data_IF_251225112575
#
_entry.id   IF_251225112575
#
_cell.length_a   1.000
_cell.length_b   1.000
_cell.length_c   1.000
_cell.angle_alpha   90.00
_cell.angle_beta   90.00
_cell.angle_gamma   90.00
#
_symmetry.space_group_name_H-M   'P 1'
#
loop_
_entity.id
_entity.type
_entity.pdbx_description
1 polymer ?
#
# COMPACT_ATOMS: atom_id res chain seq x y z
N UNK A 1 40.59 13.36 -32.10
CA UNK A 1 39.28 12.71 -32.52
C UNK A 1 39.35 11.69 -31.21
N UNK A 2 39.16 11.67 -30.23
CA UNK A 2 39.33 10.70 -29.28
C UNK A 2 37.95 10.14 -29.07
N UNK A 3 37.85 8.55 -28.92
CA UNK A 3 36.68 7.78 -28.93
C UNK A 3 35.89 8.30 -27.86
N UNK A 4 34.58 8.58 -27.97
CA UNK A 4 33.50 8.97 -27.05
C UNK A 4 33.45 7.86 -25.85
N UNK A 5 34.24 7.29 -24.47
CA UNK A 5 33.99 6.69 -23.96
C UNK A 5 32.67 6.44 -22.97
N UNK A 6 32.44 5.44 -22.67
CA UNK A 6 30.88 4.80 -22.52
C UNK A 6 29.98 5.34 -21.25
N UNK A 7 30.42 7.02 -21.18
CA UNK A 7 30.32 7.70 -19.99
C UNK A 7 29.23 8.89 -19.80
N UNK A 8 28.30 8.91 -21.17
CA UNK A 8 27.39 9.80 -21.39
C UNK A 8 25.92 9.24 -21.14
N UNK A 9 25.93 8.45 -20.81
CA UNK A 9 24.79 7.31 -20.58
C UNK A 9 23.66 7.69 -20.37
N UNK A 10 23.53 8.35 -19.30
CA UNK A 10 22.11 8.32 -18.29
C UNK A 10 21.88 9.89 -17.56
N UNK A 11 22.46 11.22 -18.62
CA UNK A 11 22.75 12.34 -17.98
C UNK A 11 21.24 12.86 -17.22
N UNK A 12 19.94 12.60 -18.07
CA UNK A 12 18.70 12.74 -17.80
C UNK A 12 17.46 11.61 -17.96
N UNK A 13 16.93 12.00 -16.31
CA UNK A 13 15.93 10.40 -16.16
C UNK A 13 14.87 11.49 -16.40
N UNK A 14 13.48 10.72 -16.97
CA UNK A 14 12.50 11.22 -17.14
C UNK A 14 11.21 10.64 -16.31
N UNK A 15 10.66 11.43 -15.85
CA UNK A 15 9.11 10.63 -14.81
C UNK A 15 8.12 11.03 -15.08
N UNK A 16 7.24 10.42 -15.59
CA UNK A 16 6.26 11.00 -15.90
C UNK A 16 5.23 10.27 -14.50
N UNK A 17 4.47 11.05 -14.26
CA UNK A 17 3.38 10.94 -13.41
C UNK A 17 2.01 12.13 -12.92
N UNK A 18 1.17 11.53 -12.72
CA UNK A 18 0.00 11.95 -12.22
C UNK A 18 0.28 13.12 -10.83
N UNK A 19 0.99 12.78 -9.89
CA UNK A 19 1.12 13.27 -8.80
C UNK A 19 -0.10 13.58 -7.85
N UNK A 20 -1.29 12.45 -7.73
CA UNK A 20 -2.13 12.97 -7.08
C UNK A 20 -2.48 12.59 -6.02
N UNK A 21 -1.32 12.64 -4.97
CA UNK A 21 -0.41 13.48 -4.25
C UNK A 21 0.76 12.63 -4.96
N UNK A 22 1.99 13.55 -5.47
CA UNK A 22 3.22 13.02 -5.00
C UNK A 22 3.87 13.11 -3.47
N UNK A 23 4.27 11.64 -3.62
CA UNK A 23 4.49 11.73 -1.70
C UNK A 23 5.96 10.71 -1.73
N UNK A 24 6.37 10.82 -0.17
CA UNK A 24 7.63 9.55 -0.36
C UNK A 24 7.80 8.24 -0.82
N UNK A 25 6.73 7.51 -1.96
CA UNK A 25 7.25 6.43 -2.79
C UNK A 25 8.01 7.14 -4.06
N UNK A 26 7.18 8.01 -4.17
CA UNK A 26 7.94 8.96 -5.77
C UNK A 26 9.23 9.66 -5.54
N UNK A 27 9.47 10.15 -4.47
CA UNK A 27 10.93 10.31 -4.26
C UNK A 27 12.05 9.66 -3.98
N UNK A 28 11.69 8.32 -3.69
CA UNK A 28 12.06 7.28 -3.01
C UNK A 28 12.76 6.37 -4.92
N UNK A 29 11.49 6.30 -5.26
CA UNK A 29 11.67 5.42 -6.58
C UNK A 29 12.99 6.64 -7.08
N UNK A 30 12.65 7.26 -6.99
CA UNK A 30 14.36 8.39 -8.25
C UNK A 30 15.10 8.46 -7.24
N UNK A 31 15.67 8.26 -5.75
CA UNK A 31 16.20 7.68 -5.19
C UNK A 31 17.02 6.54 -5.87
N UNK A 32 16.12 5.97 -5.76
CA UNK A 32 16.78 4.52 -6.02
C UNK A 32 16.91 4.24 -7.19
N UNK A 33 16.84 4.95 -8.16
CA UNK A 33 17.29 5.05 -9.52
C UNK A 33 19.03 5.77 -9.44
N UNK A 34 18.70 6.97 -8.40
CA UNK A 34 19.98 7.53 -8.94
C UNK A 34 20.99 6.90 -8.08
N UNK A 35 20.92 6.09 -7.03
CA UNK A 35 21.70 4.86 -6.64
C UNK A 35 21.87 4.20 -7.90
N UNK A 36 21.42 3.58 -8.48
CA UNK A 36 21.29 2.74 -9.38
C UNK A 36 22.35 2.86 -10.78
N UNK A 37 22.13 3.84 -11.07
CA UNK A 37 22.61 5.03 -11.91
C UNK A 37 23.56 6.25 -11.97
N UNK A 38 24.62 6.19 -10.90
CA UNK A 38 25.20 7.20 -10.43
C UNK A 38 25.78 8.29 -11.43
N UNK A 39 25.76 7.84 -12.83
CA UNK A 39 26.03 9.08 -14.03
C UNK A 39 24.63 9.95 -14.12
N UNK A 40 23.49 9.47 -14.03
CA UNK A 40 22.61 10.31 -13.80
C UNK A 40 22.56 11.93 -13.01
N UNK A 41 22.72 12.64 -14.29
CA UNK A 41 22.72 14.12 -13.64
C UNK A 41 21.80 14.91 -13.14
N UNK A 42 20.45 14.99 -13.89
CA UNK A 42 19.10 15.51 -13.80
C UNK A 42 18.44 14.35 -13.74
N UNK A 43 17.05 14.57 -12.86
CA UNK A 43 15.79 14.41 -12.79
C UNK A 43 14.70 14.85 -13.40
N UNK A 44 13.95 14.81 -14.06
CA UNK A 44 12.93 15.49 -14.18
C UNK A 44 11.76 15.09 -14.63
N UNK A 45 11.06 15.57 -13.70
CA UNK A 45 9.28 14.89 -12.94
C UNK A 45 8.60 15.75 -14.51
N UNK A 46 8.35 14.68 -15.41
CA UNK A 46 6.82 15.05 -16.08
C UNK A 46 5.43 15.27 -15.56
N UNK A 47 5.10 16.63 -15.17
CA UNK A 47 4.24 16.27 -14.50
C UNK A 47 2.39 16.37 -15.17
N UNK A 48 1.73 15.93 -14.79
CA UNK A 48 0.49 15.32 -15.82
C UNK A 48 -0.49 16.78 -15.48
N UNK A 49 -0.95 17.03 -16.76
CA UNK A 49 -2.43 17.99 -16.86
C UNK A 49 -3.23 17.54 -16.21
N UNK A 50 -3.49 16.48 -15.58
CA UNK A 50 -4.64 15.55 -15.18
C UNK A 50 -5.72 15.35 -15.60
N UNK A 51 -5.49 15.26 -17.16
CA UNK A 51 -6.02 14.58 -18.22
C UNK A 51 -5.98 13.36 -18.33
N UNK A 52 -6.64 12.39 -18.30
CA UNK A 52 -5.87 10.53 -18.70
C UNK A 52 -6.83 10.51 -20.10
N UNK A 53 -5.85 9.85 -20.62
CA UNK A 53 -6.23 8.80 -22.42
C UNK A 53 -7.02 8.03 -22.11
N UNK A 54 -6.86 7.62 -20.78
CA UNK A 54 -7.35 6.36 -20.41
C UNK A 54 -9.12 6.40 -20.21
N UNK A 55 -9.98 6.03 -20.92
CA UNK A 55 -11.24 6.19 -21.11
C UNK A 55 -11.97 5.31 -19.30
N UNK A 56 -11.43 4.79 -18.83
CA UNK A 56 -11.69 4.25 -17.65
C UNK A 56 -11.37 4.74 -16.54
N UNK A 57 -10.57 5.93 -16.09
CA UNK A 57 -10.18 6.94 -15.56
C UNK A 57 -11.18 7.88 -14.87
N UNK A 58 -12.05 7.72 -14.14
CA UNK A 58 -13.20 8.61 -13.62
C UNK A 58 -12.83 9.46 -12.39
N UNK A 59 -11.42 9.49 -12.16
CA UNK A 59 -11.32 10.02 -11.27
C UNK A 59 -11.01 11.72 -11.35
N UNK A 60 -11.67 12.51 -10.06
CA UNK A 60 -11.54 13.65 -10.02
C UNK A 60 -10.25 14.13 -9.37
N UNK A 61 -9.07 14.76 -9.94
CA UNK A 61 -8.11 15.37 -10.31
C UNK A 61 -7.85 16.33 -9.64
N UNK A 62 -7.18 16.97 -8.58
CA UNK A 62 -6.98 18.54 -8.29
C UNK A 62 -6.58 19.05 -9.23
N UNK A 63 -6.68 20.34 -9.38
CA UNK A 63 -5.65 21.23 -10.48
C UNK A 63 -4.29 21.43 -10.62
N UNK A 64 -3.86 20.94 -11.91
CA UNK A 64 -2.80 20.89 -12.17
C UNK A 64 -1.12 21.92 -11.23
N UNK A 65 -2.26 22.90 -11.45
CA UNK A 65 -1.09 23.75 -10.06
C UNK A 65 -1.12 23.69 -8.68
N UNK A 66 -1.95 23.13 -8.20
CA UNK A 66 -1.79 22.89 -6.96
C UNK A 66 -0.98 21.52 -6.69
N UNK A 67 -1.13 20.52 -7.79
CA UNK A 67 -0.43 19.80 -8.07
C UNK A 67 1.17 19.61 -8.04
N UNK A 68 1.28 20.24 -8.57
CA UNK A 68 2.95 21.57 -8.97
C UNK A 68 3.27 22.32 -7.75
N UNK A 69 2.44 22.65 -6.71
CA UNK A 69 3.25 23.31 -5.76
C UNK A 69 3.56 22.64 -4.40
N UNK A 70 2.65 21.00 -4.38
CA UNK A 70 2.74 19.79 -3.71
C UNK A 70 3.79 19.37 -3.64
N UNK A 71 4.27 19.25 -5.44
CA UNK A 71 5.18 18.19 -5.96
C UNK A 71 6.69 18.88 -5.21
N UNK A 72 6.86 20.53 -5.75
CA UNK A 72 7.85 21.16 -5.41
C UNK A 72 8.07 21.48 -4.14
N UNK A 73 7.06 21.53 -3.30
CA UNK A 73 6.81 21.21 -1.77
C UNK A 73 7.99 20.21 -1.37
N UNK A 74 7.19 19.17 -1.89
CA UNK A 74 7.84 17.95 -1.41
C UNK A 74 9.43 17.68 -2.14
N UNK A 75 10.20 18.14 -2.94
CA UNK A 75 11.23 18.57 -3.80
C UNK A 75 12.32 19.12 -2.59
N UNK A 76 11.40 20.25 -2.16
CA UNK A 76 12.26 21.30 -1.58
C UNK A 76 12.55 20.56 0.00
N UNK A 77 11.38 20.19 0.61
CA UNK A 77 11.72 19.43 2.00
C UNK A 77 12.39 18.23 2.18
N UNK A 78 12.37 17.02 0.83
CA UNK A 78 13.00 15.80 0.77
C UNK A 78 14.25 15.60 1.49
N UNK A 79 15.37 16.41 1.46
CA UNK A 79 16.77 16.18 2.16
C UNK A 79 16.70 16.70 3.21
N UNK A 80 16.03 17.72 4.28
CA UNK A 80 15.64 18.31 5.60
C UNK A 80 15.24 17.13 6.22
N UNK A 81 15.80 16.44 7.70
CA UNK A 81 15.26 15.82 8.53
C UNK A 81 14.42 16.27 9.08
N UNK A 82 14.20 17.22 9.90
CA UNK A 82 12.73 17.91 10.09
C UNK A 82 11.43 18.07 9.61
N UNK A 83 11.81 17.77 8.36
CA UNK A 83 10.37 17.70 7.49
C UNK A 83 9.99 16.64 6.69
N UNK A 84 11.05 15.88 6.17
CA UNK A 84 11.25 14.38 5.91
C UNK A 84 11.95 13.38 6.41
N UNK A 85 10.51 12.45 6.59
CA UNK A 85 10.78 10.88 7.74
C UNK A 85 12.57 10.02 6.80
N UNK A 86 12.30 10.06 5.70
CA UNK A 86 12.90 9.50 4.95
C UNK A 86 14.53 9.49 4.83
N UNK A 87 14.72 11.57 5.05
CA UNK A 87 15.66 12.11 5.51
C UNK A 87 16.89 11.63 6.87
N UNK A 88 15.35 12.10 7.78
CA UNK A 88 15.55 11.67 9.08
C UNK A 88 16.01 10.57 9.75
N UNK A 89 15.42 9.24 8.58
CA UNK A 89 15.91 7.74 9.05
C UNK A 89 17.25 8.12 8.56
N UNK A 90 17.43 8.60 7.01
CA UNK A 90 18.65 8.36 6.14
C UNK A 90 20.19 9.11 7.70
N UNK A 91 19.68 10.21 8.27
CA UNK A 91 20.90 10.46 8.98
C UNK A 91 20.90 9.78 9.90
N UNK A 92 19.86 9.16 10.88
CA UNK A 92 19.87 8.25 11.83
C UNK A 92 20.56 7.30 11.51
N UNK A 93 21.16 7.06 10.20
CA UNK A 93 21.56 5.66 9.84
C UNK A 93 23.25 6.36 9.25
N UNK A 94 23.57 7.32 9.42
CA UNK A 94 24.65 8.06 8.57
C UNK A 94 24.51 7.85 7.20
N UNK A 95 23.43 7.55 6.51
CA UNK A 95 23.74 7.76 4.96
C UNK A 95 23.32 9.32 4.60
N UNK A 96 23.23 9.85 3.24
CA UNK A 96 22.81 10.49 2.80
C UNK A 96 21.86 10.45 1.60
N UNK A 97 20.65 10.93 1.26
CA UNK A 97 19.65 11.22 -0.09
C UNK A 97 20.36 11.49 -1.46
N UNK A 98 20.52 10.59 -2.11
CA UNK A 98 21.15 11.72 -3.51
C UNK A 98 20.21 12.94 -4.27
N UNK A 99 19.13 12.37 -4.16
CA UNK A 99 17.93 13.00 -4.41
C UNK A 99 17.67 14.44 -4.08
N UNK A 100 17.94 15.94 -4.68
CA UNK A 100 18.10 17.27 -3.87
C UNK A 100 17.38 17.90 -4.85
N UNK A 101 17.07 19.63 -4.25
CA UNK A 101 16.77 20.16 -5.79
C UNK A 101 18.13 20.52 -6.91
N UNK A 102 18.88 20.56 -6.73
CA UNK A 102 19.96 21.05 -7.54
C UNK A 102 19.87 19.88 -8.65
N UNK A 103 19.76 18.22 -8.36
CA UNK A 103 19.91 17.66 -9.11
C UNK A 103 17.89 17.31 -9.85
N UNK A 104 17.01 18.07 -9.62
CA UNK A 104 15.77 17.68 -10.34
C UNK A 104 14.97 19.19 -10.80
N UNK A 105 14.35 18.58 -12.11
CA UNK A 105 13.04 19.44 -12.54
C UNK A 105 11.63 19.18 -12.41
N UNK A 106 11.42 19.70 -12.79
CA UNK A 106 9.56 19.98 -13.12
C UNK A 106 9.26 20.55 -14.32
N UNK A 107 9.05 19.29 -15.49
CA UNK A 107 8.54 20.04 -16.58
C UNK A 107 6.98 20.17 -16.48
N UNK A 108 6.57 21.96 -16.57
CA UNK A 108 5.46 21.94 -16.97
C UNK A 108 4.53 22.02 -18.34
N UNK A 109 5.30 21.28 -19.26
CA UNK A 109 4.97 21.20 -20.48
C UNK A 109 3.34 20.87 -21.18
N UNK A 110 3.09 19.28 -20.43
CA UNK A 110 1.74 19.14 -20.04
C UNK A 110 0.85 19.79 -19.33
N UNK A 111 1.00 21.03 -18.53
CA UNK A 111 -0.14 22.16 -18.07
C UNK A 111 -0.46 23.08 -19.00
N UNK A 112 0.25 23.53 -19.99
CA UNK A 112 -0.39 24.21 -20.85
C UNK A 112 -1.47 23.60 -21.90
N UNK A 113 -1.57 22.17 -22.11
CA UNK A 113 -2.20 21.48 -22.85
C UNK A 113 -3.71 21.19 -22.50
N UNK A 114 -4.81 21.61 -23.10
CA UNK A 114 -6.06 21.55 -22.59
C UNK A 114 -6.93 20.01 -23.16
N UNK A 115 -6.21 19.57 -23.78
CA UNK A 115 -6.14 17.69 -23.66
C UNK A 115 -5.33 16.80 -23.26
N UNK A 116 -5.76 15.36 -22.68
CA UNK A 116 -4.54 14.68 -22.57
C UNK A 116 -3.58 14.40 -23.55
N UNK A 117 -2.23 14.09 -22.58
CA UNK A 117 -0.97 13.65 -23.69
C UNK A 117 -0.61 12.33 -23.54
N UNK A 118 -0.46 12.13 -24.55
CA UNK A 118 0.25 10.53 -24.71
C UNK A 118 1.01 10.45 -24.18
N UNK A 119 1.77 9.08 -23.64
CA UNK A 119 3.22 9.13 -23.10
C UNK A 119 4.07 8.80 -24.12
N UNK A 120 3.81 8.40 -25.21
CA UNK A 120 4.82 8.45 -26.48
C UNK A 120 5.01 9.74 -26.80
N UNK A 121 4.29 11.17 -26.73
CA UNK A 121 4.04 12.87 -27.33
C UNK A 121 5.39 13.08 -26.17
N UNK A 122 5.90 12.49 -25.25
CA UNK A 122 6.64 13.12 -24.32
C UNK A 122 8.00 13.00 -25.27
N UNK A 123 8.32 11.10 -25.44
CA UNK A 123 9.31 11.08 -26.20
C UNK A 123 9.61 12.51 -27.65
N UNK A 124 8.43 12.81 -28.05
CA UNK A 124 9.02 13.45 -29.51
C UNK A 124 9.52 15.23 -28.94
N UNK A 125 9.05 15.56 -28.04
CA UNK A 125 9.26 17.10 -27.02
C UNK A 125 10.91 16.55 -26.70
N UNK A 126 11.41 15.16 -26.33
CA UNK A 126 12.58 15.34 -25.75
C UNK A 126 13.70 15.39 -26.86
N UNK A 127 14.87 16.15 -27.15
CA UNK A 127 15.85 15.82 -28.19
C UNK A 127 16.72 14.92 -27.62
N UNK A 128 16.93 14.17 -28.73
CA UNK A 128 17.88 13.03 -28.72
C UNK A 128 18.07 12.50 -29.41
N UNK A 129 19.69 11.71 -29.56
CA UNK A 129 19.41 10.33 -30.73
C UNK A 129 19.65 9.10 -29.92
N UNK A 130 19.69 9.17 -28.95
CA UNK A 130 19.57 7.90 -27.94
C UNK A 130 18.05 7.39 -27.38
N UNK A 131 18.37 6.19 -26.98
CA UNK A 131 16.59 6.35 -26.29
C UNK A 131 16.58 6.91 -24.77
N UNK A 132 15.34 7.79 -24.84
CA UNK A 132 15.13 8.47 -23.38
C UNK A 132 14.62 7.80 -22.41
N UNK A 133 15.43 7.25 -21.36
CA UNK A 133 15.19 7.01 -20.41
C UNK A 133 13.91 7.55 -19.16
N UNK A 134 13.20 6.50 -18.90
CA UNK A 134 11.81 7.02 -18.51
C UNK A 134 11.30 5.86 -16.81
N UNK A 135 11.08 6.64 -15.73
CA UNK A 135 11.11 6.03 -15.33
C UNK A 135 9.39 5.86 -14.99
N UNK A 136 8.68 4.34 -14.89
CA UNK A 136 7.48 3.91 -15.43
C UNK A 136 7.12 2.72 -13.83
N UNK A 137 6.35 2.52 -13.36
CA UNK A 137 5.82 1.53 -12.96
C UNK A 137 5.28 0.34 -14.00
N UNK A 138 5.27 -1.38 -13.56
CA UNK A 138 4.71 -2.03 -14.24
C UNK A 138 3.67 -2.15 -14.32
N UNK A 139 2.37 -1.50 -13.56
CA UNK A 139 1.39 -1.03 -14.17
C UNK A 139 0.89 -0.49 -15.35
N UNK A 140 1.99 0.30 -15.74
CA UNK A 140 2.06 1.20 -16.93
C UNK A 140 2.41 0.16 -18.15
N UNK A 141 3.39 -0.73 -17.67
CA UNK A 141 3.91 -1.65 -18.93
C UNK A 141 2.50 -2.46 -18.89
N UNK A 142 1.89 -3.02 -17.66
CA UNK A 142 0.84 -4.15 -17.70
C UNK A 142 -0.39 -3.24 -19.34
N UNK A 143 -0.75 -1.87 -18.88
CA UNK A 143 -1.46 -1.55 -19.55
C UNK A 143 -1.30 -1.19 -21.12
N UNK A 144 0.03 -1.59 -21.53
CA UNK A 144 -0.10 -1.75 -22.39
C UNK A 144 0.52 -2.92 -23.28
N UNK A 145 -0.58 -3.59 -22.77
CA UNK A 145 -1.30 -4.94 -23.26
C UNK A 145 -2.82 -4.18 -24.44
N UNK A 146 -3.40 -3.54 -23.46
CA UNK A 146 -4.68 -2.83 -23.93
C UNK A 146 -4.43 -2.04 -25.14
N UNK A 147 -4.80 -2.33 -26.18
CA UNK A 147 -4.69 -1.23 -27.46
C UNK A 147 -5.74 0.25 -27.54
N UNK A 148 -7.24 0.30 -26.70
CA UNK A 148 -7.59 1.51 -26.22
C UNK A 148 -6.66 2.54 -25.78
N UNK A 149 -5.68 2.40 -24.75
CA UNK A 149 -4.75 3.35 -24.28
C UNK A 149 -3.40 3.26 -24.65
N UNK A 150 -3.06 2.30 -25.72
CA UNK A 150 -1.65 2.17 -26.10
C UNK A 150 -2.24 1.51 -27.49
N UNK A 151 -1.91 2.23 -28.39
CA UNK A 151 -1.87 1.91 -30.05
C UNK A 151 -1.19 1.21 -30.49
N UNK A 152 -0.78 0.24 -31.36
CA UNK A 152 0.72 -0.12 -31.99
C UNK A 152 1.47 0.55 -32.71
N UNK A 153 0.75 2.03 -33.38
CA UNK A 153 1.79 3.34 -33.40
C UNK A 153 2.50 3.78 -31.91
N UNK A 154 1.58 4.05 -30.98
CA UNK A 154 2.31 4.37 -29.36
C UNK A 154 3.92 3.38 -29.18
N UNK A 155 2.96 2.31 -29.40
CA UNK A 155 4.11 1.20 -28.96
C UNK A 155 5.69 0.55 -29.73
N UNK A 156 5.41 1.09 -31.39
CA UNK A 156 6.24 1.07 -31.95
C UNK A 156 7.47 2.41 -31.75
N UNK A 157 6.85 3.36 -31.60
CA UNK A 157 7.59 4.77 -31.05
C UNK A 157 8.35 4.66 -29.66
N UNK A 158 7.65 3.89 -28.60
CA UNK A 158 7.95 3.30 -27.30
C UNK A 158 9.44 2.26 -27.55
N UNK A 159 9.57 1.02 -28.15
CA UNK A 159 10.02 0.56 -28.41
C UNK A 159 11.31 1.17 -29.24
N UNK A 160 11.28 2.29 -30.18
CA UNK A 160 12.53 2.38 -30.98
C UNK A 160 13.22 3.73 -30.02
N UNK A 161 12.18 4.48 -28.98
CA UNK A 161 12.68 5.91 -28.32
C UNK A 161 12.96 5.98 -27.14
N UNK A 162 12.29 4.71 -26.62
CA UNK A 162 12.42 4.86 -25.13
C UNK A 162 13.35 3.73 -24.23
N UNK A 163 13.83 4.03 -23.15
CA UNK A 163 14.19 2.63 -22.20
C UNK A 163 13.42 3.26 -20.83
N UNK A 164 12.78 2.25 -20.88
CA UNK A 164 12.18 2.13 -19.72
C UNK A 164 12.58 1.53 -18.32
N UNK A 165 12.79 2.42 -17.45
CA UNK A 165 13.13 1.99 -15.98
C UNK A 165 12.00 1.48 -14.95
N UNK A 166 11.80 0.55 -14.95
CA UNK A 166 10.45 -0.23 -14.64
C UNK A 166 10.71 -0.39 -12.81
N UNK A 167 9.65 -0.25 -12.40
CA UNK A 167 9.55 0.08 -10.83
C UNK A 167 8.54 -1.32 -10.93
N UNK A 168 9.22 -2.59 -9.99
CA UNK A 168 8.24 -3.47 -9.44
C UNK A 168 6.85 -2.96 -8.76
N UNK A 169 5.96 -3.16 -8.54
CA UNK A 169 4.95 -3.13 -8.03
C UNK A 169 3.96 -4.17 -8.11
N UNK A 170 3.29 -4.73 -6.41
CA UNK A 170 2.34 -5.87 -6.34
C UNK A 170 3.16 -7.22 -6.48
N UNK A 171 2.39 -8.00 -6.45
CA UNK A 171 3.07 -9.65 -7.13
C UNK A 171 3.36 -9.51 -8.78
N UNK A 172 3.52 -8.30 -9.54
CA UNK A 172 3.40 -7.92 -10.60
C UNK A 172 4.86 -8.87 -11.42
N UNK A 173 4.97 -9.63 -12.05
CA UNK A 173 6.14 -10.46 -12.53
C UNK A 173 6.75 -9.44 -13.45
N UNK A 174 7.18 -8.88 -14.13
CA UNK A 174 8.00 -7.85 -14.89
C UNK A 174 8.24 -8.55 -16.31
N UNK A 175 8.91 -9.84 -16.13
CA UNK A 175 9.37 -10.60 -17.02
C UNK A 175 8.34 -11.16 -17.79
N UNK A 176 7.41 -11.87 -17.09
CA UNK A 176 5.78 -12.48 -17.51
C UNK A 176 5.00 -11.47 -17.97
N UNK A 177 4.84 -10.05 -18.02
CA UNK A 177 4.44 -9.07 -18.74
C UNK A 177 5.30 -8.83 -19.76
N UNK A 178 6.37 -8.67 -19.74
CA UNK A 178 7.06 -8.46 -21.29
C UNK A 178 6.93 -9.31 -22.07
N UNK A 179 6.87 -10.53 -22.09
CA UNK A 179 7.04 -11.92 -22.61
C UNK A 179 5.54 -11.55 -23.33
N UNK A 180 4.40 -11.25 -22.81
CA UNK A 180 3.04 -11.18 -22.87
C UNK A 180 2.68 -9.94 -23.48
N UNK A 181 3.82 -8.68 -23.98
CA UNK A 181 3.24 -7.81 -24.19
C UNK A 181 4.24 -7.92 -25.49
N UNK A 182 5.49 -8.75 -25.34
CA UNK A 182 6.12 -8.96 -27.41
C UNK A 182 5.34 -10.18 -28.18
N UNK A 183 4.75 -10.76 -27.27
CA UNK A 183 4.04 -11.88 -27.85
C UNK A 183 2.97 -11.46 -28.29
N UNK A 184 1.82 -10.49 -27.50
CA UNK A 184 0.68 -9.94 -28.01
C UNK A 184 0.60 -8.92 -28.80
N UNK A 185 1.97 -7.63 -28.71
CA UNK A 185 1.40 -6.40 -29.28
C UNK A 185 2.93 -6.93 -30.36
N UNK A 186 3.64 -7.42 -30.65
CA UNK A 186 4.87 -7.52 -31.58
C UNK A 186 5.63 -6.39 -31.26
N UNK A 187 6.12 -6.20 -30.10
CA UNK A 187 7.12 -5.26 -29.74
C UNK A 187 8.19 -5.24 -28.79
N UNK A 188 9.55 -5.45 -28.58
CA UNK A 188 10.70 -5.38 -27.88
C UNK A 188 10.82 -4.19 -27.27
N UNK A 189 10.16 -4.09 -26.29
CA UNK A 189 10.91 -3.05 -24.93
C UNK A 189 11.77 -3.40 -24.26
N UNK A 190 12.67 -1.83 -24.21
CA UNK A 190 13.78 -2.03 -23.46
C UNK A 190 13.83 -1.43 -22.62
N UNK A 191 13.90 -2.34 -21.65
CA UNK A 191 13.53 -2.41 -20.16
C UNK A 191 14.97 -2.46 -19.54
N UNK A 192 14.72 -1.89 -18.02
CA UNK A 192 16.13 -1.97 -17.03
C UNK A 192 14.88 -1.94 -15.72
N UNK A 193 15.29 -3.24 -14.66
CA UNK A 193 14.31 -3.08 -13.38
C UNK A 193 15.26 -1.81 -12.89
N UNK A 194 14.31 -1.38 -11.89
CA UNK A 194 14.81 -0.35 -10.65
C UNK A 194 14.83 -1.65 -9.66
N UNK A 195 16.31 -1.21 -8.88
CA UNK A 195 16.61 -2.48 -7.47
C UNK A 195 16.49 -1.62 -6.67
N UNK A 196 15.48 -2.14 -5.76
CA UNK A 196 15.30 -1.00 -3.77
C UNK A 196 16.48 -1.68 -3.10
N UNK A 197 17.00 -2.61 -3.49
CA UNK A 197 18.11 -3.35 -2.84
C UNK A 197 19.32 -2.22 -2.82
N UNK A 198 19.25 -1.30 -3.28
CA UNK A 198 20.12 -0.15 -3.33
C UNK A 198 20.13 0.74 -2.18
N UNK A 199 18.78 1.07 -1.89
CA UNK A 199 18.36 1.68 -0.81
C UNK A 199 18.20 0.73 0.71
N UNK A 200 19.09 1.50 2.00
CA UNK A 200 18.75 1.22 3.42
C UNK A 200 17.14 0.51 3.45
N UNK A 201 17.25 -0.60 4.54
CA UNK A 201 16.14 -1.47 4.40
C UNK A 201 14.73 -1.02 4.89
N UNK A 202 15.24 -0.15 5.90
CA UNK A 202 14.07 0.65 6.56
C UNK A 202 13.38 2.15 6.02
N UNK A 203 14.45 2.47 4.66
CA UNK A 203 13.30 2.81 4.12
C UNK A 203 12.56 2.62 2.54
N UNK A 204 13.18 0.96 2.30
CA UNK A 204 12.25 0.54 1.55
C UNK A 204 10.80 0.61 1.88
N UNK A 205 10.34 0.28 3.23
CA UNK A 205 9.34 0.41 2.92
C UNK A 205 7.88 1.52 2.90
N UNK A 206 8.55 2.89 2.43
CA UNK A 206 7.84 4.26 1.38
C UNK A 206 7.78 3.60 0.50
N UNK A 207 8.30 2.83 -0.18
CA UNK A 207 8.17 2.36 -1.75
C UNK A 207 6.26 1.44 -1.85
N UNK A 208 5.98 1.58 -0.54
CA UNK A 208 4.34 0.89 -0.10
C UNK A 208 3.59 1.89 -0.17
N UNK A 209 3.81 3.31 -0.50
CA UNK A 209 2.94 4.55 -0.34
C UNK A 209 2.20 4.52 -1.67
N UNK A 210 1.69 4.35 -2.13
CA UNK A 210 0.93 4.71 -3.45
C UNK A 210 -0.09 6.20 -3.08
N UNK A 211 -0.59 7.02 -4.25
CA UNK A 211 -1.19 8.26 -4.07
C UNK A 211 -2.42 7.50 -3.46
N UNK A 212 -3.07 6.64 -3.39
CA UNK A 212 -4.15 6.17 -3.58
C UNK A 212 -4.15 6.00 -1.83
N UNK A 213 -3.01 5.38 -1.22
CA UNK A 213 -3.24 5.42 0.22
C UNK A 213 -3.23 6.64 0.81
N UNK A 214 -2.38 8.05 0.46
CA UNK A 214 -2.51 9.25 0.60
C UNK A 214 -3.49 9.69 1.07
N UNK A 215 -4.18 9.51 -0.29
CA UNK A 215 -5.63 9.87 -0.20
C UNK A 215 -6.96 9.26 0.70
N UNK A 216 -6.69 8.09 0.59
CA UNK A 216 -7.52 7.35 2.24
C UNK A 216 -6.81 7.70 3.41
N UNK A 217 -5.39 8.21 3.51
CA UNK A 217 -5.24 8.69 4.67
C UNK A 217 -5.66 10.01 5.11
N UNK A 218 -5.82 10.41 4.38
CA UNK A 218 -6.50 11.97 4.08
C UNK A 218 -7.60 12.11 4.29
N UNK A 219 -8.21 11.31 4.05
CA UNK A 219 -9.61 10.73 4.19
C UNK A 219 -10.33 9.80 5.42
N UNK A 220 -9.30 9.31 6.16
CA UNK A 220 -8.87 8.99 7.36
C UNK A 220 -8.68 10.15 8.51
N UNK A 221 -8.37 11.28 8.04
CA UNK A 221 -7.72 12.44 9.29
C UNK A 221 -6.41 11.98 9.66
N UNK A 222 -5.63 11.45 9.46
CA UNK A 222 -4.19 11.18 9.62
C UNK A 222 -3.43 11.82 9.23
N UNK A 223 -2.33 12.32 10.03
CA UNK A 223 -1.22 13.23 10.19
C UNK A 223 -0.53 12.59 8.88
N UNK A 224 -0.01 13.42 7.76
CA UNK A 224 0.60 12.61 6.37
C UNK A 224 1.89 12.64 6.46
N UNK A 225 2.74 13.32 7.33
CA UNK A 225 4.36 13.49 7.77
C UNK A 225 4.74 11.98 7.35
N UNK A 226 3.91 10.76 7.58
CA UNK A 226 4.45 9.99 7.17
C UNK A 226 4.26 9.43 5.92
N UNK A 227 4.00 9.90 5.21
CA UNK A 227 3.65 9.52 3.91
C UNK A 227 3.80 10.47 2.76
N UNK A 228 4.51 11.80 3.34
CA UNK A 228 4.74 12.67 2.25
C UNK A 228 5.76 13.77 3.22
N UNK A 229 6.91 14.65 2.97
CA UNK A 229 7.07 15.39 3.17
C UNK A 229 5.98 16.65 3.62
N UNK A 230 6.55 16.95 4.70
CA UNK A 230 6.01 18.28 5.87
C UNK A 230 5.30 19.29 5.08
N UNK A 231 5.47 19.83 4.62
CA UNK A 231 5.04 21.56 3.85
C UNK A 231 4.07 21.07 2.63
N UNK A 232 4.17 19.29 2.39
CA UNK A 232 3.35 19.08 1.04
C UNK A 232 2.18 18.23 1.83
N UNK A 233 2.31 17.74 3.26
CA UNK A 233 1.33 17.74 3.87
C UNK A 233 0.78 18.66 3.59
N UNK A 234 0.76 19.93 4.90
CA UNK A 234 0.36 20.61 4.92
C UNK A 234 -0.18 21.58 3.65
N UNK A 235 0.34 21.58 2.51
CA UNK A 235 -0.45 21.85 1.51
C UNK A 235 -1.69 21.20 1.29
N UNK A 236 -1.34 19.61 1.64
CA UNK A 236 -2.73 19.26 1.10
C UNK A 236 -4.21 19.56 2.45
N UNK A 237 -4.05 19.55 3.57
CA UNK A 237 -4.36 20.22 4.58
C UNK A 237 -5.22 21.63 4.41
N UNK A 238 -4.67 22.52 4.36
CA UNK A 238 -4.96 23.81 4.18
C UNK A 238 -5.69 24.04 2.81
N UNK A 239 -5.47 23.03 1.68
CA UNK A 239 -6.38 23.00 0.84
C UNK A 239 -7.95 22.10 0.37
N UNK A 240 -7.57 21.40 2.18
CA UNK A 240 -9.11 20.83 2.29
C UNK A 240 -8.85 19.18 0.95
N UNK A 241 -7.80 19.44 0.67
CA UNK A 241 -7.76 18.26 -0.36
C UNK A 241 -8.20 16.60 -0.12
N UNK A 242 -9.20 16.18 -0.67
CA UNK A 242 -9.36 14.84 -0.90
C UNK A 242 -10.49 14.77 -0.12
N UNK A 243 -10.74 15.89 0.80
CA UNK A 243 -11.68 15.43 2.02
C UNK A 243 -13.29 15.36 1.58
N UNK A 244 -14.23 14.57 2.51
CA UNK A 244 -15.28 13.99 1.43
C UNK A 244 -16.20 14.97 1.49
N UNK A 245 -16.22 16.10 1.72
CA UNK A 245 -17.10 17.50 1.86
C UNK A 245 -17.31 17.82 0.02
N UNK A 246 -16.37 17.65 -1.05
CA UNK A 246 -16.40 18.65 -1.75
C UNK A 246 -15.71 17.91 -3.21
N UNK A 247 -15.92 16.44 -3.54
CA UNK A 247 -15.86 15.26 -4.03
C UNK A 247 -17.17 14.52 -4.42
N UNK A 248 -17.87 15.17 -5.05
CA UNK A 248 -18.80 14.00 -5.53
C UNK A 248 -18.82 12.89 -6.72
N UNK A 249 -18.75 11.96 -6.53
CA UNK A 249 -18.57 11.56 -7.38
C UNK A 249 -20.14 10.94 -8.15
N UNK A 250 -20.56 11.42 -9.18
CA UNK A 250 -21.63 10.70 -9.99
C UNK A 250 -21.71 9.81 -11.06
N UNK A 251 -21.30 8.63 -10.34
CA UNK A 251 -22.65 7.48 -10.87
C UNK A 251 -24.01 6.68 -10.27
N UNK A 252 -24.98 6.74 -10.51
CA UNK A 252 -25.80 6.52 -9.74
C UNK A 252 -25.67 5.59 -8.80
N UNK A 253 -26.28 5.42 -7.53
CA UNK A 253 -25.79 5.08 -6.45
C UNK A 253 -24.81 4.59 -5.96
N UNK A 254 -24.88 5.19 -4.38
CA UNK A 254 -24.31 5.17 -3.33
C UNK A 254 -22.83 6.54 -3.68
N UNK A 255 -22.74 7.62 -3.34
CA UNK A 255 -21.98 8.80 -3.08
C UNK A 255 -20.19 8.40 -1.43
N UNK A 256 -19.92 7.59 -2.12
CA UNK A 256 -18.80 7.14 -1.07
C UNK A 256 -17.21 7.27 -1.49
N UNK A 257 -16.30 8.14 -0.77
CA UNK A 257 -15.13 8.22 -1.21
C UNK A 257 -14.48 7.20 -1.00
N UNK A 258 -13.04 7.15 -1.54
CA UNK A 258 -11.93 5.72 -1.75
C UNK A 258 -11.82 5.18 -0.79
N UNK A 259 -11.78 5.89 0.06
CA UNK A 259 -11.85 5.21 1.86
C UNK A 259 -12.91 4.11 2.02
N UNK A 260 -13.91 4.95 1.93
CA UNK A 260 -15.87 4.21 2.22
C UNK A 260 -15.55 3.03 1.15
N UNK A 261 -15.26 3.06 0.03
CA UNK A 261 -15.44 2.20 -0.90
C UNK A 261 -14.85 1.17 -0.73
N UNK A 262 -13.68 1.49 -0.26
CA UNK A 262 -12.22 0.38 0.33
C UNK A 262 -12.68 -0.74 1.08
N UNK A 263 -13.50 0.32 2.40
CA UNK A 263 -14.02 -0.27 3.47
C UNK A 263 -15.31 -1.14 3.46
N UNK A 264 -16.37 -0.66 2.56
CA UNK A 264 -17.25 -1.91 1.42
C UNK A 264 -16.75 -2.64 1.28
N UNK A 265 -15.65 -3.00 0.26
CA UNK A 265 -15.21 -4.22 -0.03
C UNK A 265 -14.58 -4.76 0.54
N UNK A 266 -14.29 -4.42 1.69
CA UNK A 266 -13.50 -5.02 2.94
C UNK A 266 -14.41 -5.96 3.90
N UNK A 267 -15.54 -4.79 4.27
CA UNK A 267 -16.42 -5.66 4.41
C UNK A 267 -17.65 -6.60 3.89
N UNK A 268 -17.28 -6.60 2.94
CA UNK A 268 -18.21 -7.73 1.88
C UNK A 268 -17.20 -8.81 1.76
N UNK A 269 -15.71 -9.10 1.56
CA UNK A 269 -14.74 -9.75 2.55
C UNK A 269 -14.83 -10.43 3.46
N UNK A 270 -15.09 -9.94 4.44
CA UNK A 270 -15.37 -10.43 5.74
C UNK A 270 -16.69 -11.00 6.35
N UNK A 271 -17.83 -10.46 5.03
CA UNK A 271 -19.14 -11.69 5.43
C UNK A 271 -19.14 -12.80 4.65
N UNK A 272 -18.21 -12.62 3.39
CA UNK A 272 -17.74 -13.88 3.24
C UNK A 272 -16.67 -14.75 3.35
N UNK A 273 -16.23 -14.33 4.37
CA UNK A 273 -14.87 -15.10 5.34
C UNK A 273 -16.28 -15.90 6.15
N UNK A 274 -17.02 -15.05 6.96
CA UNK A 274 -18.03 -15.58 7.84
C UNK A 274 -18.87 -16.79 7.70
N UNK A 275 -19.11 -16.25 5.97
CA UNK A 275 -20.39 -17.19 5.63
C UNK A 275 -19.39 -18.53 5.14
N UNK A 276 -18.28 -18.57 4.73
CA UNK A 276 -17.80 -19.74 5.09
C UNK A 276 -17.62 -20.31 5.57
N UNK A 277 -17.22 -20.18 6.93
CA UNK A 277 -16.74 -20.85 8.52
C UNK A 277 -17.72 -20.38 8.72
N UNK A 278 -18.95 -19.88 8.98
CA UNK A 278 -20.23 -20.38 9.35
C UNK A 278 -20.99 -21.93 8.82
N UNK A 279 -20.33 -21.90 7.40
CA UNK A 279 -20.71 -23.49 6.64
C UNK A 279 -19.49 -24.46 7.24
N UNK A 280 -19.15 -24.06 7.64
CA UNK A 280 -17.87 -25.57 7.80
C UNK A 280 -18.54 -26.00 9.51
N UNK A 281 -18.43 -25.05 10.27
CA UNK A 281 -19.36 -25.19 11.63
C UNK A 281 -20.75 -26.03 11.50
N UNK A 282 -21.05 -25.26 11.03
CA UNK A 282 -22.62 -25.76 10.35
C UNK A 282 -22.51 -27.93 10.37
N UNK A 283 -21.75 -28.12 9.46
CA UNK A 283 -21.00 -29.22 8.97
C UNK A 283 -20.60 -30.23 10.07
N UNK A 284 -19.73 -29.06 10.70
CA UNK A 284 -18.38 -29.73 12.03
C UNK A 284 -19.86 -30.65 12.81
N UNK A 285 -21.03 -29.73 13.06
CA UNK A 285 -22.00 -30.11 13.95
C UNK A 285 -23.05 -31.29 14.12
N UNK A 286 -23.38 -30.97 12.42
CA UNK A 286 -23.99 -32.59 12.40
C UNK A 286 -23.28 -33.45 12.23
N UNK A 287 -22.34 -33.51 12.19
CA UNK A 287 -20.59 -34.52 12.19
C UNK A 287 -20.83 -34.53 13.78
N UNK A 288 -21.23 -34.09 15.10
CA UNK A 288 -21.16 -34.35 16.35
C UNK A 288 -19.83 -34.00 16.43
N UNK A 289 -18.77 -32.96 15.63
CA UNK A 289 -17.34 -32.48 15.78
C UNK A 289 -17.53 -31.21 16.63
N UNK A 290 -16.65 -30.94 17.45
CA UNK A 290 -16.05 -29.67 17.94
C UNK A 290 -16.33 -28.42 16.96
N UNK A 291 -17.10 -27.74 17.31
CA UNK A 291 -18.07 -26.40 16.47
C UNK A 291 -17.91 -25.38 17.24
N UNK A 292 -18.67 -25.36 18.44
CA UNK A 292 -18.59 -24.17 19.39
C UNK A 292 -17.16 -23.28 19.35
N UNK A 293 -17.28 -21.79 19.57
CA UNK A 293 -16.19 -21.16 19.90
C UNK A 293 -16.05 -19.59 20.23
N UNK A 294 -15.20 -19.57 20.64
CA UNK A 294 -15.18 -17.78 21.46
C UNK A 294 -13.46 -17.12 20.40
N UNK A 295 -13.90 -15.85 20.69
CA UNK A 295 -13.08 -14.57 19.86
C UNK A 295 -12.63 -14.01 21.47
N UNK A 296 -11.17 -13.84 20.91
CA UNK A 296 -10.49 -12.00 21.85
C UNK A 296 -10.02 -11.53 20.87
N UNK A 297 -9.93 -10.31 20.71
CA UNK A 297 -9.55 -9.73 19.85
C UNK A 297 -8.67 -8.52 20.89
N UNK A 298 -7.87 -7.66 20.16
CA UNK A 298 -7.21 -6.06 20.14
C UNK A 298 -7.43 -5.55 19.23
N UNK A 299 -6.65 -5.63 18.17
CA UNK A 299 -6.45 -4.57 17.38
C UNK A 299 -7.35 -4.56 16.47
N UNK A 300 -7.78 -5.47 16.49
CA UNK A 300 -9.22 -6.06 15.52
C UNK A 300 -10.52 -5.06 15.53
N UNK A 301 -10.79 -4.87 16.59
CA UNK A 301 -11.51 -3.84 17.28
C UNK A 301 -12.66 -4.68 17.50
N UNK A 302 -13.18 -5.83 17.70
CA UNK A 302 -14.31 -6.51 17.64
C UNK A 302 -14.89 -6.50 16.46
N UNK A 303 -14.12 -6.00 15.11
CA UNK A 303 -14.81 -6.87 13.67
C UNK A 303 -14.69 -8.19 13.66
N UNK A 304 -13.73 -9.36 14.24
CA UNK A 304 -13.88 -10.52 14.00
C UNK A 304 -15.08 -11.14 14.85
N UNK A 305 -15.88 -10.30 15.86
CA UNK A 305 -16.91 -10.63 16.77
C UNK A 305 -18.35 -10.14 15.84
N UNK A 306 -18.12 -9.35 15.30
CA UNK A 306 -19.38 -8.37 14.63
C UNK A 306 -19.68 -9.45 12.89
N UNK A 307 -18.25 -9.81 12.13
CA UNK A 307 -18.23 -10.59 11.27
C UNK A 307 -19.17 -12.01 11.47
N UNK A 308 -19.07 -12.90 12.80
CA UNK A 308 -19.15 -13.96 12.99
C UNK A 308 -20.71 -14.00 13.86
N UNK A 309 -21.13 -12.45 14.00
CA UNK A 309 -22.40 -12.25 15.38
C UNK A 309 -23.41 -11.48 14.14
N UNK A 310 -23.28 -11.47 12.76
CA UNK A 310 -23.83 -10.51 11.95
C UNK A 310 -24.74 -11.68 11.04
N UNK A 311 -24.83 -13.04 11.25
CA UNK A 311 -25.23 -13.86 10.72
C UNK A 311 -26.30 -14.57 11.62
N UNK A 312 -27.64 -15.07 10.87
CA UNK A 312 -28.87 -15.51 11.67
C UNK A 312 -27.94 -17.58 11.88
N UNK A 313 -28.32 -17.78 12.90
CA UNK A 313 -27.75 -18.88 13.63
C UNK A 313 -26.32 -19.37 14.43
N UNK A 314 -25.80 -17.51 14.64
CA UNK A 314 -24.76 -17.50 14.86
C UNK A 314 -24.51 -18.21 16.47
N UNK A 315 -26.03 -18.03 16.87
CA UNK A 315 -25.75 -18.25 19.11
C UNK A 315 -25.07 -19.95 18.70
N UNK A 316 -25.48 -20.64 17.88
CA UNK A 316 -25.00 -21.90 17.90
C UNK A 316 -23.72 -22.43 17.91
N UNK A 317 -22.84 -21.44 17.62
CA UNK A 317 -21.41 -22.05 17.53
C UNK A 317 -20.52 -20.83 18.42
N UNK A 318 -20.75 -19.54 18.10
CA UNK A 318 -20.25 -18.62 18.71
C UNK A 318 -20.96 -18.26 20.35
N UNK A 319 -20.06 -18.74 21.49
CA UNK A 319 -20.45 -18.89 22.42
C UNK A 319 -20.10 -17.19 23.42
N UNK A 320 -18.50 -16.57 22.98
CA UNK A 320 -18.19 -15.56 23.40
C UNK A 320 -17.46 -14.33 22.86
N UNK A 321 -17.19 -13.20 22.82
CA UNK A 321 -16.70 -12.51 22.51
C UNK A 321 -15.76 -11.58 23.40
N UNK A 322 -14.36 -11.23 23.48
CA UNK A 322 -13.98 -10.21 24.04
C UNK A 322 -12.86 -8.76 23.40
N UNK A 323 -12.96 -8.02 23.66
CA UNK A 323 -12.00 -6.44 23.08
C UNK A 323 -11.11 -6.00 24.12
N UNK A 324 -10.03 -6.72 24.48
CA UNK A 324 -9.27 -6.62 25.20
C UNK A 324 -8.02 -5.06 24.47
N UNK A 325 -8.67 -4.27 24.30
CA UNK A 325 -7.91 -3.21 23.58
C UNK A 325 -6.68 -2.42 24.65
N UNK A 326 -7.21 -2.07 25.72
CA UNK A 326 -5.82 -1.30 26.37
C UNK A 326 -5.03 -2.75 27.05
N UNK A 327 -3.76 -2.37 27.19
CA UNK A 327 -2.35 -2.76 27.99
C UNK A 327 -3.36 -3.59 29.56
N UNK A 328 -4.09 -2.77 30.03
CA UNK A 328 -4.98 -2.79 31.10
C UNK A 328 -5.79 -3.92 31.26
N UNK A 329 -6.62 -3.81 30.32
CA UNK A 329 -7.63 -5.07 29.94
C UNK A 329 -6.78 -6.23 29.95
N UNK A 330 -5.82 -6.36 28.74
CA UNK A 330 -5.40 -7.32 28.78
C UNK A 330 -4.03 -8.00 29.66
N UNK A 331 -3.82 -6.99 31.26
CA UNK A 331 -3.22 -7.72 32.12
C UNK A 331 -4.46 -8.36 33.37
N UNK A 332 -5.61 -7.76 33.15
CA UNK A 332 -6.58 -8.17 34.12
C UNK A 332 -6.99 -9.29 33.64
N UNK A 333 -6.99 -9.67 32.25
CA UNK A 333 -7.54 -10.66 31.49
C UNK A 333 -6.80 -11.61 31.82
N UNK A 334 -5.23 -11.68 31.58
CA UNK A 334 -4.13 -13.07 31.43
C UNK A 334 -3.52 -12.99 33.16
N UNK A 335 -3.59 -11.66 33.87
CA UNK A 335 -4.02 -12.36 35.40
C UNK A 335 -2.41 -12.49 35.09
N UNK A 336 -1.29 -13.08 36.50
CA UNK A 336 -0.37 -13.70 36.36
C UNK A 336 0.37 -14.20 35.67
N UNK A 337 -0.36 -15.03 34.46
CA UNK A 337 0.46 -15.23 33.26
C UNK A 337 0.84 -14.30 32.10
N UNK A 338 0.42 -12.84 32.22
CA UNK A 338 0.81 -11.80 31.82
C UNK A 338 2.34 -12.06 31.48
N UNK A 339 2.92 -11.69 30.20
CA UNK A 339 3.80 -11.76 29.94
C UNK A 339 4.45 -10.08 29.65
N UNK A 340 5.82 -9.74 30.48
CA UNK A 340 5.98 -8.59 30.25
C UNK A 340 6.47 -7.78 28.86
N UNK A 341 7.45 -8.81 28.12
CA UNK A 341 7.94 -8.93 26.95
C UNK A 341 7.10 -8.58 26.41
N UNK A 342 6.40 -7.06 25.80
CA UNK A 342 6.03 -6.84 24.44
C UNK A 342 4.22 -6.77 24.39
N UNK A 343 3.67 -6.30 24.29
CA UNK A 343 2.15 -6.26 23.78
C UNK A 343 1.53 -7.07 22.71
N UNK A 344 2.87 -7.41 21.61
CA UNK A 344 2.50 -8.22 20.09
C UNK A 344 3.89 -9.54 20.05
N UNK A 345 3.24 -10.23 20.29
CA UNK A 345 4.20 -11.33 20.35
C UNK A 345 3.41 -12.82 20.55
N UNK A 346 3.75 -14.04 19.58
CA UNK A 346 3.09 -15.11 19.49
C UNK A 346 2.85 -15.71 21.05
N UNK A 347 3.60 -15.46 22.36
CA UNK A 347 3.94 -16.07 23.45
C UNK A 347 2.52 -15.57 24.18
N UNK A 348 2.58 -14.21 23.98
CA UNK A 348 1.20 -13.16 23.99
C UNK A 348 -0.45 -13.66 23.85
N UNK A 349 -0.47 -13.58 22.53
CA UNK A 349 -1.42 -14.43 21.41
C UNK A 349 -2.39 -15.38 21.74
N UNK A 350 -1.07 -16.87 22.77
CA UNK A 350 -1.43 -18.08 22.29
C UNK A 350 -1.42 -17.91 23.83
N UNK A 351 -1.85 -17.25 24.92
CA UNK A 351 -1.97 -17.28 26.22
C UNK A 351 -3.07 -16.22 26.28
N UNK A 352 -3.82 -15.33 25.60
CA UNK A 352 -4.95 -14.84 25.08
C UNK A 352 -5.67 -16.24 24.54
N UNK A 353 -5.81 -16.42 23.85
CA UNK A 353 -6.10 -18.17 23.43
C UNK A 353 -5.98 -18.71 24.60
N UNK A 354 -5.81 -19.74 24.69
CA UNK A 354 -5.77 -20.17 26.14
C UNK A 354 -6.20 -20.30 27.59
N UNK A 355 -6.65 -19.09 27.81
CA UNK A 355 -7.26 -17.81 29.08
C UNK A 355 -8.57 -18.12 28.43
N UNK A 356 -8.85 -17.63 26.96
CA UNK A 356 -10.34 -17.49 26.65
C UNK A 356 -10.78 -18.66 26.43
N UNK A 357 -10.16 -20.01 26.41
CA UNK A 357 -10.94 -21.10 26.01
C UNK A 357 -11.37 -21.78 27.56
N UNK A 358 -10.57 -21.56 28.32
CA UNK A 358 -10.84 -21.78 29.82
C UNK A 358 -12.14 -21.06 30.25
N UNK A 359 -12.06 -19.64 29.84
CA UNK A 359 -13.15 -19.45 30.84
C UNK A 359 -14.17 -19.34 29.44
N UNK A 360 -14.77 -19.65 28.62
CA UNK A 360 -15.47 -19.91 27.95
C UNK A 360 -16.15 -20.98 27.68
N UNK A 361 -15.57 -22.04 27.88
CA UNK A 361 -15.88 -23.35 27.68
C UNK A 361 -15.92 -23.89 25.94
N UNK A 362 -15.40 -23.06 25.73
CA UNK A 362 -15.45 -23.33 23.88
C UNK A 362 -14.35 -24.31 23.07
N UNK A 363 -15.08 -24.89 22.43
CA UNK A 363 -13.92 -26.46 21.94
C UNK A 363 -12.79 -25.25 21.34
N UNK A 364 -12.88 -24.31 20.36
CA UNK A 364 -11.60 -23.71 20.09
C UNK A 364 -11.68 -22.31 20.34
N UNK A 365 -10.32 -21.51 20.16
CA UNK A 365 -10.36 -20.09 20.63
C UNK A 365 -9.87 -19.44 19.67
N UNK A 366 -10.47 -18.47 18.81
CA UNK A 366 -9.75 -17.82 17.64
C UNK A 366 -9.59 -16.52 18.84
N UNK A 367 -7.79 -16.23 19.11
CA UNK A 367 -7.48 -15.23 19.17
C UNK A 367 -6.57 -13.63 18.60
N UNK A 368 -6.49 -12.66 18.43
CA UNK A 368 -5.78 -11.70 17.55
C UNK A 368 -5.29 -10.49 19.25
N UNK A 369 -3.83 -10.31 18.10
CA UNK A 369 -3.04 -9.48 18.92
C UNK A 369 -2.12 -8.27 18.18
N UNK A 370 -2.46 -7.06 17.62
CA UNK A 370 -2.26 -6.56 15.95
C UNK A 370 -1.57 -4.94 16.89
N UNK A 371 -1.67 -4.32 15.60
CA UNK A 371 -1.03 -2.84 15.79
C UNK A 371 -1.57 -2.19 14.58
N UNK A 372 -3.11 -1.62 14.56
CA UNK A 372 -3.49 -1.27 13.17
C UNK A 372 -3.21 0.32 12.57
N UNK A 373 -2.48 0.89 13.71
CA UNK A 373 -1.62 1.79 13.45
C UNK A 373 -3.08 3.31 12.98
N UNK A 374 -2.74 4.63 12.38
CA UNK A 374 -1.29 4.46 11.14
C UNK A 374 -0.14 5.05 11.63
N UNK A 375 1.03 4.91 10.78
CA UNK A 375 2.15 5.17 11.31
C UNK A 375 2.19 6.73 11.41
N UNK A 376 2.99 6.94 12.76
CA UNK A 376 3.46 8.66 13.03
C UNK A 376 4.54 8.80 13.52
N UNK A 377 5.17 10.17 12.58
CA UNK A 377 6.36 10.10 13.69
C UNK A 377 6.31 10.27 15.23
N UNK A 378 5.53 10.60 15.80
CA UNK A 378 4.98 10.72 17.05
C UNK A 378 5.13 9.19 18.09
N UNK A 379 4.99 8.40 17.18
CA UNK A 379 4.62 6.70 17.82
C UNK A 379 5.93 5.98 17.90
N UNK A 380 6.18 5.68 19.32
CA UNK A 380 7.16 4.85 19.76
C UNK A 380 7.69 3.34 18.59
N UNK A 381 6.50 2.83 18.32
CA UNK A 381 6.13 1.32 17.61
C UNK A 381 6.52 1.95 16.29
N UNK A 382 7.15 1.48 15.58
CA UNK A 382 6.89 1.40 14.30
C UNK A 382 6.38 -0.07 13.55
N UNK A 383 5.47 -0.72 14.12
CA UNK A 383 5.19 -2.18 14.13
C UNK A 383 3.56 -1.96 13.44
N UNK A 384 3.31 -1.27 12.73
CA UNK A 384 1.96 -0.18 12.17
C UNK A 384 1.83 -1.90 11.14
N UNK A 385 0.45 -2.45 11.17
CA UNK A 385 0.04 -3.53 9.75
C UNK A 385 0.48 -5.27 10.30
N UNK A 386 1.42 -5.23 11.40
CA UNK A 386 1.17 -6.38 11.89
C UNK A 386 0.56 -7.18 13.37
N UNK A 387 0.23 -8.12 12.96
CA UNK A 387 -0.73 -8.90 14.10
C UNK A 387 -0.48 -10.31 14.21
N UNK A 388 -0.86 -10.87 15.16
CA UNK A 388 -0.21 -12.30 15.47
C UNK A 388 -1.74 -12.85 15.75
N UNK A 389 -1.90 -13.95 15.45
CA UNK A 389 -3.21 -14.92 15.13
C UNK A 389 -2.73 -15.99 16.50
N UNK A 390 -3.35 -16.69 17.07
CA UNK A 390 -3.32 -17.90 17.96
C UNK A 390 -4.72 -18.88 18.20
N UNK A 391 -5.04 -19.89 17.30
CA UNK A 391 -6.26 -20.62 17.70
C UNK A 391 -5.94 -21.61 18.79
N UNK A 392 -6.28 -21.88 19.31
CA UNK A 392 -6.36 -22.38 20.46
C UNK A 392 -7.05 -23.78 20.46
N UNK A 393 -6.92 -25.10 20.02
CA UNK A 393 -7.77 -25.97 20.02
C UNK A 393 -7.09 -27.15 21.06
N UNK A 394 -8.06 -28.26 21.37
CA UNK A 394 -8.44 -29.43 22.39
C UNK A 394 -7.00 -29.57 23.19
N UNK A 395 -6.25 -29.67 22.18
CA UNK A 395 -4.73 -30.37 22.88
C UNK A 395 -3.68 -29.29 22.21
N UNK A 396 -3.57 -28.10 21.17
CA UNK A 396 -2.45 -26.84 20.79
C UNK A 396 -2.81 -25.90 20.78
N UNK A 397 -2.09 -25.08 20.48
CA UNK A 397 -2.08 -23.66 20.31
C UNK A 397 -1.47 -23.69 18.66
N UNK A 398 -2.51 -23.38 17.49
CA UNK A 398 -1.71 -23.06 16.42
C UNK A 398 -1.69 -21.59 16.20
N UNK A 399 -0.51 -21.26 15.03
CA UNK A 399 -0.10 -19.30 15.53
C UNK A 399 -0.20 -19.38 13.76
N UNK A 400 0.04 -17.88 13.40
CA UNK A 400 0.07 -17.05 12.38
C UNK A 400 0.46 -15.47 12.65
N UNK A 401 1.69 -15.39 11.85
CA UNK A 401 1.77 -14.05 11.72
C UNK A 401 1.28 -13.51 10.97
N UNK A 402 1.13 -12.15 10.44
CA UNK A 402 0.62 -11.56 9.59
C UNK A 402 1.20 -10.07 9.22
N UNK A 403 1.93 -9.72 8.29
CA UNK A 403 2.60 -8.16 8.15
C UNK A 403 1.69 -7.66 6.65
N UNK A 404 1.02 -6.47 7.41
CA UNK A 404 0.23 -6.16 5.81
C UNK A 404 1.05 -4.80 5.46
N UNK A 405 0.45 -3.84 4.71
CA UNK A 405 1.15 -2.30 4.34
C UNK A 405 1.25 -1.73 5.27
N UNK A 406 1.88 -1.31 6.23
CA UNK A 406 2.14 -0.36 7.37
C UNK A 406 1.40 1.16 7.15
N UNK A 407 0.94 1.62 6.02
CA UNK A 407 0.28 2.87 5.63
C UNK A 407 -1.09 2.59 5.51
N UNK A 408 -1.44 1.35 5.62
CA UNK A 408 -3.25 1.38 5.33
C UNK A 408 -3.65 2.09 6.43
N UNK A 409 -5.13 2.62 6.14
CA UNK A 409 -5.83 3.48 7.52
C UNK A 409 -6.43 1.63 8.83
N UNK A 410 -6.35 2.88 9.84
CA UNK A 410 -6.73 1.68 11.06
C UNK A 410 -7.91 0.58 10.97
N UNK A 411 -8.93 1.26 9.63
CA UNK A 411 -10.26 1.02 9.70
C UNK A 411 -9.77 -0.44 8.70
N UNK A 412 -9.13 -0.08 8.04
CA UNK A 412 -8.35 -0.85 6.37
C UNK A 412 -7.51 -2.33 7.59
N UNK A 413 -6.84 -1.91 8.35
CA UNK A 413 -6.19 -3.12 9.12
C UNK A 413 -6.65 -3.62 9.60
N UNK A 414 -8.34 -2.80 10.92
CA UNK A 414 -8.76 -4.08 11.22
C UNK A 414 -9.95 -4.78 10.56
N UNK A 415 -10.36 -4.54 9.71
CA UNK A 415 -10.95 -5.02 8.77
C UNK A 415 -9.75 -6.39 8.05
N UNK A 416 -8.86 -5.95 7.60
CA UNK A 416 -7.88 -7.37 7.32
C UNK A 416 -7.46 -8.02 8.08
N UNK A 417 -7.07 -7.61 9.16
CA UNK A 417 -6.91 -8.59 10.47
C UNK A 417 -8.01 -9.73 10.77
N UNK A 418 -9.55 -9.25 10.63
CA UNK A 418 -10.55 -10.05 10.89
C UNK A 418 -10.76 -10.94 9.47
N UNK A 419 -10.74 -10.25 8.31
CA UNK A 419 -10.63 -11.50 7.02
C UNK A 419 -9.65 -12.32 7.13
N UNK A 420 -8.55 -11.90 7.81
CA UNK A 420 -7.36 -12.76 7.25
C UNK A 420 -7.39 -14.51 8.70
N UNK A 421 -8.20 -13.93 9.68
CA UNK A 421 -8.11 -13.94 10.91
C UNK A 421 -9.35 -15.42 10.64
N UNK A 422 -10.27 -15.31 9.94
CA UNK A 422 -11.44 -15.87 9.92
C UNK A 422 -11.28 -17.18 8.83
N UNK A 423 -10.29 -16.45 7.50
CA UNK A 423 -9.73 -17.50 6.43
C UNK A 423 -8.88 -18.21 7.41
N UNK A 424 -8.14 -18.10 7.71
CA UNK A 424 -7.14 -18.91 8.85
C UNK A 424 -7.55 -20.04 9.39
N UNK A 425 -8.73 -19.49 10.68
CA UNK A 425 -9.44 -20.19 11.20
C UNK A 425 -10.00 -21.35 10.74
N UNK A 426 -10.95 -21.31 9.72
CA UNK A 426 -11.84 -22.49 8.65
C UNK A 426 -10.68 -23.12 7.87
N UNK A 427 -9.53 -22.25 7.65
CA UNK A 427 -8.29 -23.37 6.93
C UNK A 427 -7.77 -24.33 8.00
N UNK A 428 -7.43 -23.60 9.04
CA UNK A 428 -6.77 -24.68 10.17
C UNK A 428 -8.27 -25.83 10.66
N UNK A 429 -9.14 -25.13 11.01
CA UNK A 429 -10.58 -25.87 11.11
C UNK A 429 -10.89 -27.27 9.97
N UNK A 430 -10.06 -27.37 8.54
CA UNK A 430 -10.38 -28.47 7.44
C UNK A 430 -9.20 -29.57 7.98
N UNK A 431 -8.28 -28.76 8.39
CA UNK A 431 -6.72 -29.56 7.97
C UNK A 431 -6.75 -30.82 9.46
N UNK A 432 -7.46 -29.75 10.59
CA UNK A 432 -7.55 -30.66 11.93
C UNK A 432 -8.16 -31.54 11.67
N UNK A 433 -9.16 -31.95 10.76
CA UNK A 433 -10.79 -32.53 11.09
C UNK A 433 -10.75 -33.51 10.13
#
# INVERSE_FOLDING_TARGET
>A
MSPLTAEDKLSTIYFPLTANPAGNHHLLLVESVLQQFPETKLVVFLLSNGLHPDPFKHQKIPHAALRLEILRSALADWTDPEKSLPAQIAEEAGTSLKLNPNNCAISRYELSLNRPLRFVEHLKNISGTEKIPMIVGADLIERMLNPQIFTTVDLKEIEKGCHLLAASRNNIELESILQLVKQKRGVTLTVTHIMPKAIASNLQKFLLISSTLIRRATQAGHVLEAFLPKNAARLIQQNSLYDGSSHVFNFQTVNMNELQLRCSELERQLEEAAKKLQKLLDQLETQNRAHRFAVVETSAGGQIAEGCTSKSGASQHFLAGRVLYSLEAQKQFLGRKFAENSSLSDKQVRQLAKVMQKESGADWVLAETGMAGPPSPERRSKKNGQCHLGLALSSEVKYKYLELNPFLTRKEHQLLFAIEALIWAESVLKEHN
#
